data_IF_881280360051
#
_entry.id   IF_881280360051
#
_cell.length_a   1.000
_cell.length_b   1.000
_cell.length_c   1.000
_cell.angle_alpha   90.00
_cell.angle_beta   90.00
_cell.angle_gamma   90.00
#
_symmetry.space_group_name_H-M   'P 1'
#
loop_
_entity.id
_entity.type
_entity.pdbx_description
1 polymer ?
#
# COMPACT_ATOMS: atom_id res chain seq x y z
N UNK A 1 18.82 13.43 22.86
CA UNK A 1 18.02 11.65 22.91
C UNK A 1 17.24 11.12 24.39
N UNK A 2 17.16 11.66 25.36
CA UNK A 2 16.83 11.42 26.36
C UNK A 2 14.99 11.26 26.33
N UNK A 3 14.53 12.63 25.77
CA UNK A 3 13.00 13.28 25.00
C UNK A 3 12.32 12.09 24.65
N UNK A 4 13.43 11.41 23.97
CA UNK A 4 11.92 10.35 22.58
C UNK A 4 11.81 9.10 23.21
N UNK A 5 12.72 8.90 24.32
CA UNK A 5 12.43 7.16 25.15
C UNK A 5 10.89 7.63 26.24
N UNK A 6 10.49 8.96 26.37
CA UNK A 6 9.47 9.02 27.53
C UNK A 6 8.26 9.01 26.46
N UNK A 7 7.93 9.22 25.42
CA UNK A 7 6.82 9.11 24.62
C UNK A 7 6.74 7.91 24.09
N UNK A 8 7.29 7.06 23.81
CA UNK A 8 7.20 5.64 23.33
C UNK A 8 7.38 4.58 23.84
N UNK A 9 6.37 4.09 24.29
CA UNK A 9 6.07 2.87 25.11
C UNK A 9 6.38 1.55 24.17
N UNK A 10 7.43 1.84 23.32
CA UNK A 10 7.49 0.75 22.10
C UNK A 10 9.15 0.40 21.77
N UNK A 11 9.84 -0.92 21.73
CA UNK A 11 11.20 -1.16 21.27
C UNK A 11 11.40 -0.63 19.74
N UNK A 12 12.05 -0.21 19.59
CA UNK A 12 12.91 0.04 17.73
C UNK A 12 12.61 -1.55 16.85
N UNK A 13 12.85 -2.29 17.74
CA UNK A 13 12.07 -3.80 16.75
C UNK A 13 11.07 -3.88 16.52
N UNK A 14 10.01 -3.12 17.52
CA UNK A 14 8.26 -3.21 17.61
C UNK A 14 7.98 -2.14 16.33
N UNK A 15 8.44 -1.33 16.92
CA UNK A 15 8.21 -0.07 15.96
C UNK A 15 8.68 -0.38 14.45
N UNK A 16 9.85 -0.93 14.25
CA UNK A 16 9.76 -1.63 12.86
C UNK A 16 8.87 -2.41 12.06
N UNK A 17 8.82 -3.14 13.12
CA UNK A 17 7.70 -4.07 12.35
C UNK A 17 6.29 -3.57 12.14
N UNK A 18 5.42 -2.64 13.52
CA UNK A 18 4.21 -1.89 13.07
C UNK A 18 4.48 -1.20 11.61
N UNK A 19 5.71 -0.20 11.44
CA UNK A 19 5.73 0.66 10.51
C UNK A 19 5.95 -0.65 8.74
N UNK A 20 6.88 -1.00 9.20
CA UNK A 20 6.72 -1.89 8.17
C UNK A 20 5.38 -2.57 7.88
N UNK A 21 4.55 -3.30 9.10
CA UNK A 21 3.25 -3.76 8.37
C UNK A 21 1.82 -2.86 8.15
N UNK A 22 2.33 -1.11 8.23
CA UNK A 22 1.08 0.10 7.74
C UNK A 22 1.85 0.36 6.35
N UNK A 23 3.32 -0.02 5.99
CA UNK A 23 3.57 0.18 4.54
C UNK A 23 3.11 -1.36 3.37
N UNK A 24 3.55 -2.13 4.30
CA UNK A 24 2.73 -4.22 3.51
C UNK A 24 1.74 -3.99 3.28
N UNK A 25 0.48 -2.86 4.00
CA UNK A 25 -0.80 -3.13 3.42
C UNK A 25 -0.90 -2.70 1.40
N UNK A 26 0.11 -1.90 0.99
CA UNK A 26 -0.71 -1.80 -0.12
C UNK A 26 0.49 -3.00 -1.17
N UNK A 27 1.24 -3.62 -1.07
CA UNK A 27 1.87 -4.26 -1.70
C UNK A 27 1.47 -5.46 -1.39
N UNK A 28 0.26 -6.10 0.10
CA UNK A 28 -0.09 -7.33 0.22
C UNK A 28 -1.60 -7.19 -0.82
N UNK A 29 -1.86 -5.75 -0.66
CA UNK A 29 -3.39 -5.30 -1.38
C UNK A 29 -2.90 -5.37 -3.13
N UNK A 30 -2.33 -5.06 -4.00
CA UNK A 30 -1.50 -5.95 -5.15
C UNK A 30 -1.24 -6.94 -4.92
N UNK A 31 -0.14 -7.59 -4.95
CA UNK A 31 0.59 -8.56 -4.91
C UNK A 31 -0.62 -10.14 -4.68
N UNK A 32 -1.62 -9.98 -3.71
CA UNK A 32 -1.93 -11.36 -2.87
C UNK A 32 -3.46 -11.45 -4.43
N UNK A 33 -3.81 -10.11 -5.26
CA UNK A 33 -4.07 -10.16 -5.98
C UNK A 33 -4.14 -10.85 -7.34
N UNK A 34 -2.52 -10.72 -7.62
CA UNK A 34 -2.28 -11.49 -8.74
C UNK A 34 -3.39 -12.75 -8.96
N UNK A 35 -2.92 -13.62 -8.17
CA UNK A 35 -3.46 -15.10 -8.54
C UNK A 35 -4.99 -15.01 -8.85
N UNK A 36 -6.08 -14.13 -7.67
CA UNK A 36 -7.65 -14.36 -8.46
C UNK A 36 -7.92 -13.66 -9.45
N UNK A 37 -6.77 -12.62 -10.38
CA UNK A 37 -7.11 -12.49 -11.51
C UNK A 37 -8.14 -13.21 -12.32
N UNK A 38 -7.58 -14.05 -12.72
CA UNK A 38 -8.67 -15.22 -13.51
C UNK A 38 -9.96 -15.78 -13.02
N UNK A 39 -9.85 -15.83 -11.63
CA UNK A 39 -11.28 -16.67 -11.17
C UNK A 39 -12.15 -15.25 -11.47
N UNK A 40 -11.86 -13.75 -11.18
CA UNK A 40 -12.62 -12.88 -11.25
C UNK A 40 -13.19 -12.55 -12.56
N UNK A 41 -11.87 -12.70 -13.68
CA UNK A 41 -12.07 -12.30 -15.25
C UNK A 41 -13.45 -13.84 -15.24
N UNK A 42 -13.36 -14.80 -14.91
CA UNK A 42 -14.23 -16.00 -15.10
C UNK A 42 -15.85 -15.94 -14.66
N UNK A 43 -15.70 -14.94 -13.40
CA UNK A 43 -17.28 -14.81 -12.74
C UNK A 43 -17.41 -13.18 -13.61
N UNK A 44 -17.04 -12.40 -13.94
CA UNK A 44 -17.11 -11.04 -14.19
C UNK A 44 -17.42 -10.50 -15.57
N UNK A 45 -16.41 -10.98 -16.46
CA UNK A 45 -15.98 -10.30 -17.50
C UNK A 45 -15.16 -11.69 -18.25
N UNK A 46 -16.20 -12.75 -18.56
CA UNK A 46 -15.92 -14.04 -19.69
C UNK A 46 -15.63 -13.89 -20.76
N UNK A 47 -16.16 -12.74 -21.17
CA UNK A 47 -16.02 -12.20 -22.59
C UNK A 47 -15.03 -11.54 -23.45
N UNK A 48 -14.32 -10.32 -22.03
CA UNK A 48 -12.99 -9.62 -22.09
C UNK A 48 -12.22 -9.87 -20.71
N UNK A 49 -11.26 -10.97 -20.39
CA UNK A 49 -10.93 -11.33 -19.38
C UNK A 49 -9.86 -10.40 -18.95
N UNK A 50 -9.34 -9.46 -19.39
CA UNK A 50 -8.24 -8.21 -19.23
C UNK A 50 -8.66 -7.31 -18.69
N UNK A 51 -10.49 -6.91 -18.49
CA UNK A 51 -11.10 -5.96 -17.82
C UNK A 51 -10.51 -6.74 -16.41
N UNK A 52 -10.54 -7.83 -15.96
CA UNK A 52 -10.31 -7.75 -14.54
C UNK A 52 -9.22 -7.26 -14.00
N UNK A 53 -8.18 -7.14 -14.91
CA UNK A 53 -6.79 -5.80 -14.38
C UNK A 53 -7.11 -4.37 -13.75
N UNK A 54 -8.66 -4.07 -14.49
CA UNK A 54 -8.92 -2.92 -13.94
C UNK A 54 -9.06 -3.21 -12.40
N UNK A 55 -9.08 -3.99 -11.79
CA UNK A 55 -8.88 -4.08 -10.19
C UNK A 55 -7.42 -3.85 -9.28
N UNK A 56 -6.61 -4.19 -10.24
CA UNK A 56 -5.30 -3.76 -9.85
C UNK A 56 -5.53 -2.38 -10.39
N UNK A 57 -5.43 -1.69 -11.31
CA UNK A 57 -5.18 -0.35 -11.79
C UNK A 57 -6.04 0.68 -11.17
N UNK A 58 -7.41 0.11 -10.70
CA UNK A 58 -8.25 1.28 -9.62
C UNK A 58 -7.56 1.43 -8.31
N UNK A 59 -7.04 0.43 -7.77
CA UNK A 59 -6.62 0.68 -6.97
C UNK A 59 -5.04 1.61 -6.73
N UNK A 60 -4.48 1.15 -7.86
CA UNK A 60 -3.01 2.00 -7.75
C UNK A 60 -3.53 3.85 -7.96
N UNK A 61 -4.76 3.93 -8.97
CA UNK A 61 -5.43 5.14 -9.23
C UNK A 61 -5.51 5.77 -7.75
N UNK A 62 -6.43 4.85 -6.74
CA UNK A 62 -6.82 5.42 -5.94
C UNK A 62 -6.04 5.64 -5.14
N UNK A 63 -4.66 4.69 -4.98
CA UNK A 63 -3.60 4.92 -3.69
C UNK A 63 -2.67 6.25 -4.36
N UNK A 64 -2.94 6.16 -5.72
CA UNK A 64 -2.00 8.18 -6.16
C UNK A 64 -2.93 9.09 -5.73
N UNK A 65 -4.29 9.03 -5.85
CA UNK A 65 -4.94 10.23 -5.18
C UNK A 65 -5.19 10.56 -4.00
N UNK A 66 -5.09 9.03 -3.23
CA UNK A 66 -5.04 9.27 -1.62
C UNK A 66 -3.61 9.49 -1.09
N UNK A 67 -2.46 9.20 -1.74
CA UNK A 67 -0.91 9.61 -1.36
C UNK A 67 -0.73 11.28 -1.51
N UNK A 68 -1.12 11.54 -2.54
CA UNK A 68 -1.35 13.51 -2.35
C UNK A 68 -2.52 14.19 -1.45
N UNK A 69 -3.36 13.48 -0.65
CA UNK A 69 -4.21 14.20 0.22
C UNK A 69 -4.08 13.71 1.85
N UNK A 70 -3.36 12.57 2.23
CA UNK A 70 -3.10 12.12 3.42
C UNK A 70 -1.72 12.82 4.20
N UNK A 71 -1.28 13.12 3.45
CA UNK A 71 0.09 14.03 4.01
C UNK A 71 -0.12 14.90 4.57
N UNK A 72 -0.79 15.98 3.52
CA UNK A 72 -1.80 17.27 4.34
C UNK A 72 -2.58 17.53 5.74
N UNK A 73 -3.30 16.18 5.29
CA UNK A 73 -4.39 15.30 6.31
C UNK A 73 -3.60 15.15 7.56
N UNK A 74 -2.85 14.68 7.49
CA UNK A 74 -2.20 13.92 8.71
C UNK A 74 -1.54 15.10 9.49
N UNK A 75 -0.63 16.05 8.72
CA UNK A 75 -0.03 17.32 9.78
C UNK A 75 -1.47 18.50 10.20
N UNK A 76 -2.53 17.79 10.32
CA UNK A 76 -3.40 19.20 10.49
C UNK A 76 -3.82 18.34 11.27
N UNK A 77 -4.52 17.10 11.02
CA UNK A 77 -5.66 16.33 12.03
C UNK A 77 -4.85 15.44 13.07
N UNK A 78 -3.47 15.14 12.87
CA UNK A 78 -2.69 14.74 13.57
C UNK A 78 -2.46 12.82 12.82
N UNK A 79 -0.84 11.99 13.60
CA UNK A 79 -1.00 11.31 12.51
C UNK A 79 -1.53 9.98 12.81
N UNK A 80 -2.14 9.85 13.60
CA UNK A 80 -3.18 8.74 14.26
C UNK A 80 -4.45 8.89 13.91
N UNK A 81 -5.17 9.68 13.63
CA UNK A 81 -6.69 10.00 13.46
C UNK A 81 -6.46 9.33 11.86
N UNK A 82 -5.70 10.11 10.83
CA UNK A 82 -5.75 9.92 9.41
C UNK A 82 -5.19 8.55 9.12
N UNK A 83 -4.16 7.59 9.98
CA UNK A 83 -3.95 6.25 9.87
C UNK A 83 -5.55 5.48 10.22
N UNK A 84 -6.29 5.70 11.18
CA UNK A 84 -7.87 5.25 11.34
C UNK A 84 -8.81 5.54 10.42
N UNK A 85 -8.77 6.76 9.63
CA UNK A 85 -9.62 7.33 9.01
C UNK A 85 -9.33 6.48 7.45
N UNK A 86 -8.25 6.47 7.05
CA UNK A 86 -7.66 5.58 6.10
C UNK A 86 -8.17 4.39 6.23
N UNK A 87 -7.18 3.61 7.11
CA UNK A 87 -7.88 2.04 7.65
C UNK A 87 -9.26 1.98 7.76
N UNK A 88 -10.27 2.85 8.54
CA UNK A 88 -11.57 2.77 8.15
C UNK A 88 -12.09 2.73 7.04
N UNK A 89 -11.90 3.41 5.65
CA UNK A 89 -11.95 3.59 4.17
C UNK A 89 -11.50 2.27 4.02
N UNK A 90 -10.19 1.76 3.92
CA UNK A 90 -9.87 0.53 3.33
C UNK A 90 -10.49 -0.77 3.80
N UNK A 91 -11.30 -0.44 5.20
CA UNK A 91 -11.76 -1.65 5.64
C UNK A 91 -13.33 -1.83 5.07
N UNK A 92 -14.21 -0.94 4.94
CA UNK A 92 -15.26 -0.58 4.54
C UNK A 92 -15.24 -1.26 2.82
N UNK A 93 -14.11 -0.46 2.01
CA UNK A 93 -14.07 -0.30 0.68
C UNK A 93 -13.77 -2.28 0.14
N UNK A 94 -13.12 -2.83 1.48
CA UNK A 94 -12.92 -4.50 1.02
C UNK A 94 -13.96 -5.04 1.61
N UNK A 95 -14.85 -4.55 2.84
CA UNK A 95 -15.95 -5.28 2.80
C UNK A 95 -17.03 -5.49 1.52
N UNK A 96 -17.03 -4.40 0.47
CA UNK A 96 -17.46 -3.98 -0.33
C UNK A 96 -17.35 -4.82 -1.37
N UNK A 97 -16.24 -5.04 -1.74
CA UNK A 97 -15.12 -5.52 -2.68
C UNK A 97 -15.92 -7.64 -2.31
N UNK A 98 -16.48 -8.06 -0.79
CA UNK A 98 -16.53 -9.27 -0.94
C UNK A 98 -17.57 -9.51 -1.14
N UNK A 99 -18.67 -8.32 -1.04
CA UNK A 99 -20.16 -8.82 -1.60
C UNK A 99 -20.49 -8.16 -2.75
N UNK A 100 -19.44 -7.64 -3.77
CA UNK A 100 -19.66 -7.21 -4.67
C UNK A 100 -20.34 -7.94 -5.92
N UNK A 101 -21.59 -7.42 -6.42
CA UNK A 101 -22.33 -7.77 -7.31
C UNK A 101 -21.98 -8.50 -8.99
N UNK A 102 -20.47 -7.40 -9.31
CA UNK A 102 -20.39 -6.65 -10.56
C UNK A 102 -18.94 -6.41 -10.73
N UNK A 103 -17.95 -6.35 -11.87
CA UNK A 103 -17.06 -5.90 -11.67
C UNK A 103 -16.98 -4.40 -11.47
N UNK A 104 -18.07 -3.61 -11.93
CA UNK A 104 -18.04 -2.14 -11.51
C UNK A 104 -17.68 -2.30 -10.56
N UNK A 105 -18.92 -2.63 -9.28
CA UNK A 105 -18.37 -2.66 -7.58
C UNK A 105 -17.52 -2.73 -7.15
N UNK A 106 -16.31 -3.89 -7.84
CA UNK A 106 -15.05 -3.86 -7.13
C UNK A 106 -14.36 -3.26 -7.87
N UNK A 107 -13.93 -2.36 -9.02
CA UNK A 107 -13.60 -1.57 -9.95
C UNK A 107 -13.53 0.17 -8.26
N UNK A 108 -14.79 0.47 -8.50
CA UNK A 108 -15.12 1.41 -7.62
C UNK A 108 -14.64 1.50 -5.88
N UNK A 109 -15.08 0.26 -5.42
CA UNK A 109 -14.73 0.05 -4.08
C UNK A 109 -12.94 -0.37 -4.29
N UNK A 110 -12.22 -0.70 -5.19
CA UNK A 110 -10.67 -0.75 -5.23
C UNK A 110 -10.14 0.64 -5.39
N UNK A 111 -11.00 1.35 -6.00
CA UNK A 111 -10.66 2.66 -5.87
C UNK A 111 -10.54 3.35 -4.20
N UNK A 112 -11.41 3.62 -3.50
CA UNK A 112 -11.71 3.67 -2.06
C UNK A 112 -10.42 2.87 -1.19
N UNK A 113 -10.63 1.60 -1.46
CA UNK A 113 -9.13 0.69 -0.34
C UNK A 113 -7.91 1.41 -0.85
N UNK A 114 -7.92 1.74 -2.32
CA UNK A 114 -6.45 2.77 -2.73
C UNK A 114 -6.52 4.03 -1.69
N UNK A 115 -7.56 4.56 -1.66
CA UNK A 115 -7.29 5.94 -0.76
C UNK A 115 -6.91 5.75 0.26
N UNK A 116 -7.81 4.32 0.90
CA UNK A 116 -7.61 4.43 2.44
C UNK A 116 -6.26 4.05 2.35
N UNK A 117 -5.98 2.73 1.88
CA UNK A 117 -4.30 2.39 1.73
C UNK A 117 -2.49 3.38 1.95
N UNK A 118 -3.46 4.75 1.43
CA UNK A 118 -2.45 5.34 1.13
C UNK A 118 -2.21 6.48 2.27
N UNK A 119 -2.94 6.51 3.62
CA UNK A 119 -2.71 6.72 4.82
C UNK A 119 -1.75 6.17 5.91
N UNK A 120 -2.20 5.07 5.67
CA UNK A 120 -0.79 4.39 6.46
C UNK A 120 0.56 3.99 5.55
N UNK A 121 0.67 4.11 4.63
CA UNK A 121 2.05 4.53 3.75
C UNK A 121 2.50 5.71 4.39
N UNK A 122 1.46 6.43 4.03
CA UNK A 122 2.33 8.00 3.90
C UNK A 122 2.63 8.48 5.58
N UNK A 123 1.44 8.05 6.42
CA UNK A 123 1.90 8.79 7.59
C UNK A 123 2.84 7.69 8.54
N UNK A 124 3.23 6.60 8.14
CA UNK A 124 4.53 6.26 8.79
C UNK A 124 5.52 6.30 8.27
N UNK A 125 5.78 6.83 6.94
CA UNK A 125 6.91 7.71 6.69
C UNK A 125 7.10 8.65 7.39
N UNK A 126 6.09 9.63 8.08
CA UNK A 126 5.79 10.92 8.70
C UNK A 126 6.18 10.50 10.16
N UNK A 127 6.05 9.62 10.80
CA UNK A 127 6.12 9.10 12.12
C UNK A 127 7.61 9.04 12.34
N UNK A 128 7.92 8.14 11.33
CA UNK A 128 9.94 8.04 11.05
C UNK A 128 10.60 9.03 11.24
N UNK A 129 9.65 10.28 10.42
CA UNK A 129 10.84 11.36 10.28
C UNK A 129 10.64 12.20 11.54
N UNK A 130 9.25 12.22 12.34
CA UNK A 130 9.37 13.12 13.37
C UNK A 130 9.89 12.41 14.98
N UNK A 131 10.36 10.97 14.71
CA UNK A 131 10.73 10.61 15.81
C UNK A 131 12.07 10.14 15.71
N UNK A 132 12.78 10.06 14.71
CA UNK A 132 14.24 10.11 14.81
C UNK A 132 14.63 10.42 13.61
N UNK A 133 15.87 10.84 13.52
CA UNK A 133 17.07 11.84 12.67
C UNK A 133 18.21 11.25 12.40
N UNK A 134 18.75 11.96 11.34
CA UNK A 134 20.51 11.34 10.77
C UNK A 134 20.15 9.75 10.41
N UNK A 135 21.12 9.19 11.04
CA UNK A 135 22.10 7.84 10.88
C UNK A 135 20.54 7.03 11.79
N UNK A 136 19.87 7.11 12.90
CA UNK A 136 19.19 5.97 13.19
C UNK A 136 17.90 5.99 12.56
N UNK A 137 17.09 6.81 11.22
CA UNK A 137 16.22 7.23 11.03
C UNK A 137 16.75 6.44 9.51
N UNK A 138 17.92 6.40 8.74
CA UNK A 138 18.22 6.11 7.70
C UNK A 138 18.22 4.43 8.37
N UNK A 139 19.15 3.67 9.39
CA UNK A 139 18.66 2.61 9.63
C UNK A 139 17.69 2.08 9.56
N UNK A 140 16.57 2.75 10.41
CA UNK A 140 14.98 2.30 10.64
C UNK A 140 14.57 1.85 9.33
N UNK A 141 14.63 2.78 8.59
CA UNK A 141 13.88 2.86 7.07
C UNK A 141 14.79 2.13 6.34
N UNK A 142 15.89 1.81 6.30
CA UNK A 142 16.16 0.87 5.58
C UNK A 142 15.52 -0.81 6.04
N UNK A 143 15.74 -1.06 6.98
CA UNK A 143 15.04 -2.52 7.65
C UNK A 143 13.55 -2.36 7.32
N UNK A 144 12.72 -1.36 7.34
CA UNK A 144 11.26 -1.24 6.99
C UNK A 144 11.45 -1.48 5.46
N UNK A 145 12.70 -1.07 4.64
CA UNK A 145 12.43 -1.36 3.14
C UNK A 145 12.76 -2.97 2.61
N UNK A 146 13.29 -3.65 3.26
CA UNK A 146 13.81 -4.55 3.66
C UNK A 146 12.73 -5.87 3.77
N UNK A 147 11.80 -5.57 5.07
CA UNK A 147 10.67 -6.42 5.24
C UNK A 147 9.88 -5.92 4.44
N UNK A 148 9.48 -4.91 3.41
CA UNK A 148 8.76 -4.50 2.28
C UNK A 148 8.88 -5.28 1.51
N UNK A 149 10.35 -5.59 1.23
CA UNK A 149 10.68 -6.72 0.08
C UNK A 149 10.24 -7.61 0.04
N UNK A 150 10.52 -8.06 1.15
CA UNK A 150 9.52 -9.54 0.93
C UNK A 150 8.14 -10.01 1.08
N UNK A 151 7.45 -8.70 1.15
CA UNK A 151 6.23 -8.75 0.93
C UNK A 151 6.05 -9.32 -0.48
N UNK A 152 6.22 -8.83 -1.76
CA UNK A 152 5.89 -9.51 -3.39
C UNK A 152 6.39 -11.60 -3.18
N UNK A 153 7.40 -11.42 -2.43
CA UNK A 153 7.71 -13.31 -2.66
C UNK A 153 6.24 -13.48 -1.67
N UNK A 154 6.11 -13.26 -0.71
CA UNK A 154 5.20 -14.31 0.03
C UNK A 154 3.53 -14.01 -0.61
N UNK A 155 3.22 -12.48 -1.02
CA UNK A 155 1.59 -11.86 -1.25
C UNK A 155 0.95 -13.28 -1.93
N UNK A 156 1.47 -12.95 -2.87
CA UNK A 156 0.93 -14.42 -4.08
C UNK A 156 0.84 -15.39 -3.61
N UNK A 157 1.99 -15.84 -2.87
CA UNK A 157 1.91 -17.52 -2.50
C UNK A 157 0.53 -17.48 -1.47
N UNK A 158 0.27 -16.48 -0.68
CA UNK A 158 -0.81 -15.77 0.34
C UNK A 158 -2.06 -16.39 -0.95
N UNK A 159 -2.19 -15.22 -1.84
CA UNK A 159 -3.07 -15.26 -2.16
C UNK A 159 -3.64 -16.58 -2.98
N UNK A 160 -2.62 -17.02 -3.71
CA UNK A 160 -2.94 -18.50 -4.52
C UNK A 160 -3.45 -19.44 -3.11
N UNK A 161 -3.09 -19.63 -2.11
CA UNK A 161 -3.42 -21.25 -1.08
C UNK A 161 -4.56 -20.48 -0.40
N UNK A 162 -4.98 -19.41 -0.61
CA UNK A 162 -6.44 -18.97 -0.15
C UNK A 162 -7.81 -19.21 -0.81
N UNK A 163 -7.25 -19.13 -2.18
CA UNK A 163 -7.95 -19.60 -3.42
C UNK A 163 -7.99 -20.91 -3.47
N UNK A 164 -7.25 -21.68 -3.73
CA UNK A 164 -6.76 -23.52 -3.21
C UNK A 164 -8.11 -23.45 -2.27
N UNK A 165 -8.36 -23.33 -1.21
CA UNK A 165 -9.29 -24.11 -0.35
C UNK A 165 -10.63 -23.00 -0.25
N UNK A 166 -10.40 -22.02 -0.66
CA UNK A 166 -11.89 -21.04 -0.22
C UNK A 166 -11.84 -20.06 -1.59
N UNK A 167 -12.45 -19.03 -1.64
CA UNK A 167 -13.18 -18.20 -2.72
C UNK A 167 -11.71 -16.93 -2.77
N UNK A 168 -11.61 -16.49 -4.10
CA UNK A 168 -10.98 -15.20 -4.13
C UNK A 168 -11.83 -13.87 -3.28
N UNK A 169 -12.74 -14.30 -2.82
CA UNK A 169 -13.16 -12.88 -1.69
C UNK A 169 -12.50 -13.24 -0.28
N UNK A 170 -12.00 -14.21 0.00
CA UNK A 170 -11.09 -15.06 1.18
C UNK A 170 -9.87 -13.79 1.33
N UNK A 171 -9.47 -13.57 0.16
CA UNK A 171 -8.02 -12.53 0.10
C UNK A 171 -8.98 -10.81 0.84
N UNK A 172 -9.80 -10.22 0.48
CA UNK A 172 -10.19 -9.27 0.92
C UNK A 172 -10.59 -9.39 2.48
N UNK A 173 -11.04 -10.56 3.10
CA UNK A 173 -11.14 -10.92 4.02
C UNK A 173 -9.99 -10.96 5.03
N UNK A 174 -9.03 -11.50 4.53
CA UNK A 174 -7.28 -11.24 4.94
C UNK A 174 -7.08 -9.78 4.85
N UNK A 175 -7.06 -9.24 4.25
CA UNK A 175 -7.02 -7.31 4.05
C UNK A 175 -7.74 -6.75 5.34
N UNK A 176 -8.62 -6.84 5.52
CA UNK A 176 -9.63 -6.68 6.49
C UNK A 176 -9.28 -6.86 7.58
N UNK A 177 -8.20 -8.21 8.13
CA UNK A 177 -8.02 -9.05 9.00
C UNK A 177 -6.57 -8.11 9.06
N UNK A 178 -5.85 -8.16 8.38
CA UNK A 178 -4.34 -7.31 8.25
C UNK A 178 -4.69 -5.87 8.66
N UNK A 179 -4.92 -5.07 8.21
CA UNK A 179 -5.61 -3.59 8.65
C UNK A 179 -5.83 -3.58 9.96
N UNK A 180 -7.06 -4.19 10.40
CA UNK A 180 -7.95 -4.20 11.83
C UNK A 180 -6.28 -4.34 12.76
N UNK A 181 -5.70 -5.64 12.83
CA UNK A 181 -4.65 -5.30 13.37
C UNK A 181 -3.38 -4.49 13.33
N UNK A 182 -2.79 -4.16 12.10
CA UNK A 182 -2.31 -3.09 12.38
C UNK A 182 -2.94 -1.48 12.73
N UNK A 183 -4.14 -1.60 12.60
CA UNK A 183 -4.58 -0.42 13.03
C UNK A 183 -4.68 -0.40 14.72
N UNK A 184 -5.27 -1.89 15.07
CA UNK A 184 -5.24 -1.87 16.63
C UNK A 184 -3.90 -1.75 17.51
N UNK A 185 -3.20 -1.91 16.46
CA UNK A 185 -1.86 -2.46 17.31
C UNK A 185 -0.67 -1.03 17.10
N UNK A 186 -0.90 -0.01 16.45
CA UNK A 186 -0.98 1.00 15.95
C UNK A 186 -1.31 1.98 17.20
N UNK A 187 -2.80 1.79 17.59
CA UNK A 187 -3.57 2.80 18.35
C UNK A 187 -2.78 2.61 20.11
N UNK A 188 -2.62 1.51 20.34
CA UNK A 188 -1.79 0.85 21.50
C UNK A 188 -0.81 1.47 21.59
N UNK A 189 -0.05 1.60 20.74
CA UNK A 189 1.76 1.43 21.03
C UNK A 189 1.88 2.52 21.04
N UNK A 190 1.28 3.41 19.64
CA UNK A 190 2.13 4.66 19.19
C UNK A 190 0.90 5.77 20.22
N UNK A 191 1.74 6.64 20.77
CA UNK A 191 1.59 7.57 20.92
C UNK A 191 1.72 9.16 19.86
N UNK A 192 0.00 10.02 20.06
CA UNK A 192 0.12 10.61 19.14
C UNK A 192 1.67 12.00 18.94
N UNK A 193 2.52 11.64 17.76
CA UNK A 193 3.90 12.31 18.01
C UNK A 193 3.54 14.12 17.71
N UNK A 194 2.59 14.55 17.18
CA UNK A 194 2.21 15.22 16.72
C UNK A 194 0.97 16.55 17.32
N UNK A 195 2.03 17.50 18.44
CA UNK A 195 0.77 18.02 19.19
C UNK A 195 0.23 18.72 18.54
N UNK A 196 -1.14 18.84 19.48
CA UNK A 196 -2.45 19.89 18.50
C UNK A 196 -1.47 21.63 18.25
N UNK A 197 -1.16 22.09 19.29
CA UNK A 197 0.12 22.89 18.58
C UNK A 197 0.69 23.49 17.82
N UNK A 198 1.26 22.06 17.35
CA UNK A 198 2.41 22.20 16.28
C UNK A 198 1.62 21.40 14.90
N UNK A 199 0.25 21.37 14.83
CA UNK A 199 -0.75 21.39 14.08
C UNK A 199 -0.77 22.33 12.72
N UNK A 200 -0.56 22.27 11.00
CA UNK A 200 -0.74 22.98 10.35
C UNK A 200 -2.42 22.95 9.80
N UNK A 201 -3.48 23.63 9.95
CA UNK A 201 -4.21 23.94 8.99
C UNK A 201 -4.30 23.52 7.72
N UNK A 202 -5.44 22.70 7.47
CA UNK A 202 -5.23 22.42 6.26
C UNK A 202 -6.09 23.43 5.35
N UNK A 203 -5.47 23.75 4.48
CA UNK A 203 -5.61 25.04 3.30
C UNK A 203 -5.77 24.32 2.49
N UNK A 204 -6.46 24.34 1.29
CA UNK A 204 -6.48 23.76 -0.30
C UNK A 204 -5.62 25.29 -1.05
N UNK A 205 -6.17 26.17 -0.84
CA UNK A 205 -5.18 27.16 -1.16
C UNK A 205 -3.78 27.23 -1.05
N UNK A 206 -3.08 27.14 0.28
CA UNK A 206 -1.91 27.00 0.58
C UNK A 206 -1.59 25.17 -0.32
N UNK A 207 -2.32 24.06 -0.01
CA UNK A 207 -1.69 22.85 -0.91
C UNK A 207 -1.72 23.48 -2.45
N UNK A 208 -2.63 24.02 -3.23
CA UNK A 208 -1.84 23.84 -4.38
C UNK A 208 -1.46 25.17 -4.83
N UNK A 209 -0.85 26.46 -3.93
CA UNK A 209 0.16 27.00 -3.91
C UNK A 209 1.42 26.38 -4.25
N UNK A 210 1.35 25.52 -2.92
CA UNK A 210 3.07 24.35 -2.97
C UNK A 210 3.09 23.76 -3.73
N UNK A 211 1.96 23.09 -4.63
CA UNK A 211 2.26 22.08 -5.56
C UNK A 211 3.21 22.78 -7.00
N UNK A 212 1.98 23.93 -6.91
CA UNK A 212 2.45 24.74 -8.18
C UNK A 212 3.83 25.62 -8.23
N UNK A 213 4.46 25.78 -7.09
CA UNK A 213 5.95 26.22 -6.34
C UNK A 213 6.57 24.74 -6.99
N UNK A 214 6.54 23.92 -6.32
CA UNK A 214 7.49 22.84 -6.64
C UNK A 214 7.43 22.81 -7.52
N UNK A 215 6.28 22.15 -8.38
CA UNK A 215 6.34 22.23 -10.04
C UNK A 215 6.70 22.86 -10.62
N UNK A 216 7.19 24.13 -10.66
CA UNK A 216 8.15 25.17 -11.32
C UNK A 216 9.24 24.67 -11.37
N UNK A 217 9.82 23.90 -10.56
CA UNK A 217 11.53 23.72 -10.18
C UNK A 217 11.45 22.71 -11.37
N UNK A 218 12.63 23.34 -12.33
CA UNK A 218 13.23 22.26 -13.32
C UNK A 218 13.71 20.78 -13.06
N UNK A 219 14.24 20.22 -11.72
CA UNK A 219 14.76 19.15 -11.08
C UNK A 219 13.50 18.18 -10.84
N UNK A 220 12.21 19.17 -10.18
CA UNK A 220 11.13 18.56 -10.07
C UNK A 220 10.53 17.69 -11.10
N UNK A 221 10.11 18.87 -12.16
CA UNK A 221 9.78 18.04 -13.52
C UNK A 221 10.40 17.50 -14.01
N UNK A 222 11.51 16.97 -13.91
CA UNK A 222 12.44 16.42 -14.78
C UNK A 222 12.75 15.03 -13.82
N UNK A 223 12.11 14.99 -12.39
CA UNK A 223 12.35 13.67 -11.86
C UNK A 223 10.95 13.39 -11.69
N UNK A 224 9.89 13.92 -12.36
CA UNK A 224 7.89 13.57 -11.81
C UNK A 224 8.08 12.79 -13.33
N UNK A 225 8.34 13.26 -14.42
CA UNK A 225 8.78 12.81 -16.07
C UNK A 225 9.28 11.24 -15.66
N UNK A 226 10.72 11.25 -15.74
CA UNK A 226 11.55 10.40 -15.16
C UNK A 226 10.45 8.75 -13.91
N UNK A 227 10.58 9.33 -13.43
CA UNK A 227 9.31 8.07 -12.48
C UNK A 227 8.36 7.95 -12.89
N UNK A 228 7.99 8.82 -13.47
CA UNK A 228 6.52 8.18 -14.68
C UNK A 228 6.42 7.22 -15.17
N UNK A 229 7.87 7.07 -16.19
CA UNK A 229 8.22 6.35 -16.94
C UNK A 229 8.48 5.01 -16.15
N UNK A 230 9.72 5.16 -15.00
CA UNK A 230 10.13 3.79 -14.13
C UNK A 230 9.29 3.06 -13.63
N UNK A 231 8.05 3.82 -13.05
CA UNK A 231 6.75 3.55 -11.90
C UNK A 231 5.70 2.73 -13.52
N UNK A 232 5.34 3.39 -14.47
CA UNK A 232 4.93 2.93 -15.55
C UNK A 232 5.35 1.39 -16.20
N UNK A 233 6.42 1.41 -16.26
CA UNK A 233 7.36 0.51 -16.58
C UNK A 233 7.29 -0.83 -15.54
N UNK A 234 7.23 -0.62 -14.09
CA UNK A 234 6.93 -1.34 -12.65
C UNK A 234 5.51 -2.10 -12.82
N UNK A 235 4.67 -1.03 -13.30
CA UNK A 235 3.22 -1.23 -12.39
C UNK A 235 2.30 -2.12 -13.76
N UNK A 236 3.38 -1.72 -14.90
CA UNK A 236 2.87 -2.22 -16.67
C UNK A 236 3.16 -4.07 -16.35
N UNK A 237 4.44 -4.03 -15.90
CA UNK A 237 4.90 -5.83 -15.73
C UNK A 237 4.17 -6.45 -14.34
N UNK A 238 3.91 -5.60 -13.48
CA UNK A 238 3.47 -5.85 -12.34
C UNK A 238 1.82 -6.81 -12.86
N UNK A 239 1.07 -5.83 -13.28
CA UNK A 239 -0.13 -6.54 -14.22
C UNK A 239 -0.15 -7.50 -15.66
N UNK A 240 0.86 -7.27 -16.38
CA UNK A 240 1.02 -7.68 -17.44
C UNK A 240 1.44 -9.52 -16.83
N UNK A 241 2.19 -9.55 -15.91
CA UNK A 241 2.72 -10.76 -15.71
C UNK A 241 2.43 -11.94 -15.20
N UNK A 242 1.30 -12.01 -14.70
CA UNK A 242 0.41 -12.58 -14.24
C UNK A 242 -0.31 -13.24 -15.50
N UNK A 243 -1.35 -12.68 -16.55
CA UNK A 243 -1.78 -13.05 -17.95
C UNK A 243 -0.60 -13.67 -18.38
N UNK A 244 0.57 -13.10 -18.99
CA UNK A 244 1.60 -13.73 -19.34
C UNK A 244 1.77 -15.06 -19.17
N UNK A 245 1.59 -15.15 -17.55
CA UNK A 245 2.26 -17.07 -17.69
C UNK A 245 1.01 -17.78 -17.72
N UNK A 246 0.03 -17.14 -17.59
CA UNK A 246 -1.13 -17.94 -18.11
C UNK A 246 -1.46 -17.90 -19.20
N UNK A 247 -1.98 -17.49 -20.16
CA UNK A 247 -1.83 -17.42 -21.83
C UNK A 247 -0.81 -17.82 -22.72
N UNK A 248 0.40 -17.33 -22.09
CA UNK A 248 1.27 -17.52 -23.08
C UNK A 248 2.12 -18.79 -22.98
N UNK A 249 2.28 -19.38 -21.18
CA UNK A 249 3.12 -20.30 -20.89
C UNK A 249 2.19 -21.39 -20.48
N UNK A 250 1.06 -21.49 -20.01
CA UNK A 250 -0.10 -22.29 -19.55
C UNK A 250 0.43 -22.37 -18.50
N UNK A 251 0.77 -21.92 -17.28
CA UNK A 251 1.60 -21.81 -15.87
C UNK A 251 1.00 -21.35 -15.00
N UNK A 252 -0.32 -21.00 -15.08
CA UNK A 252 -1.06 -20.38 -13.98
C UNK A 252 -0.31 -20.63 -12.52
N UNK A 253 -0.47 -21.93 -12.55
CA UNK A 253 -0.32 -22.27 -11.28
C UNK A 253 1.34 -22.52 -10.42
N UNK A 254 2.02 -21.85 -11.37
CA UNK A 254 3.75 -21.90 -11.11
C UNK A 254 4.08 -20.62 -11.51
N UNK A 255 2.98 -19.87 -11.27
CA UNK A 255 3.02 -18.35 -11.40
C UNK A 255 3.50 -17.44 -9.57
N UNK A 256 2.65 -18.17 -8.94
CA UNK A 256 3.42 -17.41 -7.42
C UNK A 256 5.21 -18.07 -7.48
N UNK A 257 4.80 -19.27 -7.27
CA UNK A 257 6.68 -19.56 -7.06
C UNK A 257 7.56 -18.81 -7.80
N UNK A 258 7.29 -18.29 -9.34
CA UNK A 258 8.43 -17.44 -9.80
C UNK A 258 8.49 -16.48 -9.53
N UNK A 259 7.05 -15.68 -9.44
CA UNK A 259 7.10 -14.19 -8.84
C UNK A 259 8.13 -13.87 -7.07
N UNK A 260 7.47 -14.50 -6.49
CA UNK A 260 8.51 -15.31 -5.43
C UNK A 260 9.73 -15.01 -5.09
N UNK A 261 10.22 -15.89 -6.27
CA UNK A 261 11.94 -16.04 -6.80
C UNK A 261 12.47 -14.70 -7.24
N UNK A 262 11.63 -14.49 -8.49
CA UNK A 262 12.21 -13.19 -8.73
C UNK A 262 12.08 -12.02 -7.57
N UNK A 263 11.15 -12.07 -6.71
CA UNK A 263 11.29 -11.00 -5.30
C UNK A 263 12.34 -11.36 -4.54
N UNK A 264 12.30 -12.53 -4.28
CA UNK A 264 14.02 -13.05 -3.03
C UNK A 264 15.12 -12.43 -4.12
N UNK A 265 15.15 -13.27 -5.10
CA UNK A 265 16.65 -12.04 -6.05
C UNK A 265 16.82 -10.94 -6.07
N UNK A 266 15.68 -10.11 -6.42
CA UNK A 266 15.08 -8.52 -6.41
C UNK A 266 15.93 -7.87 -5.13
N UNK A 267 15.69 -8.27 -4.41
CA UNK A 267 15.55 -7.93 -2.46
C UNK A 267 17.23 -8.01 -2.31
N UNK A 268 17.56 -9.37 -2.67
CA UNK A 268 19.45 -9.78 -2.78
C UNK A 268 20.32 -8.92 -3.16
N UNK A 269 19.42 -8.26 -4.11
CA UNK A 269 20.46 -7.16 -4.95
C UNK A 269 21.10 -5.76 -4.33
N UNK A 270 19.87 -5.21 -3.56
CA UNK A 270 19.92 -4.10 -2.62
C UNK A 270 20.68 -4.48 -1.27
N UNK A 271 20.92 -5.46 -1.04
CA UNK A 271 22.17 -5.42 -0.01
C UNK A 271 24.01 -5.80 -0.80
#
# INVERSE_FOLDING_TARGET
LVSVWIFMRISTPEFIALMAMLVATVALSIDAMLPALPNIAAEFSPNNTNQAQLVLSSFILGMAMGTFVMGPLSDSFGRKNVIYFGSSIYIVSSALCIFAPNLETIVVARIFQGIGAAAPRVVSQALIRDLYSGREMARISSFIMIIFSLVPAVAPLLGASLISVLDWRAIFIVFVLFVVVSTIWTGIRITEPLKAEMRIPFSVHTFWAALTEISSLEIVRTSIVTLIFCYGILFTTIILVQPIFDQFFGRADSFPLWFALIAVLSASASF
#
